data_IF_942391896907
#
_entry.id   IF_942391896907
#
_cell.length_a   1.000
_cell.length_b   1.000
_cell.length_c   1.000
_cell.angle_alpha   90.00
_cell.angle_beta   90.00
_cell.angle_gamma   90.00
#
_symmetry.space_group_name_H-M   'P 1'
#
loop_
_entity.id
_entity.type
_entity.pdbx_description
1 polymer ?
#
# COMPACT_ATOMS: atom_id res chain seq x y z
N UNK A 1 -3.71 76.83 -8.50
CA UNK A 1 -4.48 77.90 -7.40
C UNK A 1 -6.07 77.75 -7.95
N UNK A 2 -6.89 77.69 -6.62
CA UNK A 2 -8.37 76.93 -6.67
C UNK A 2 -9.25 78.11 -7.01
N UNK A 3 -10.90 77.91 -7.39
CA UNK A 3 -11.50 78.36 -5.84
C UNK A 3 -12.00 77.17 -5.70
N UNK A 4 -12.61 77.52 -4.17
CA UNK A 4 -13.32 76.51 -2.93
C UNK A 4 -14.79 77.39 -2.81
N UNK A 5 -15.70 75.66 -2.34
CA UNK A 5 -16.90 76.07 -1.83
C UNK A 5 -17.97 77.04 -1.84
N UNK A 6 -19.47 76.33 -2.10
CA UNK A 6 -20.64 76.86 -1.29
C UNK A 6 -21.21 75.71 -1.59
N UNK A 7 -21.95 74.63 -0.59
CA UNK A 7 -23.00 74.52 -0.73
C UNK A 7 -23.34 73.91 1.07
N UNK A 8 -24.61 74.20 1.31
CA UNK A 8 -24.91 74.33 3.05
C UNK A 8 -25.96 73.79 2.94
N UNK A 9 -26.69 72.73 3.82
CA UNK A 9 -27.50 71.95 4.45
C UNK A 9 -27.94 70.63 3.69
N UNK A 10 -28.96 69.85 4.85
CA UNK A 10 -29.27 69.41 5.74
C UNK A 10 -28.97 67.96 6.49
N UNK A 11 -28.95 68.08 7.38
CA UNK A 11 -29.17 66.71 8.40
C UNK A 11 -29.92 65.52 8.03
N UNK A 12 -29.39 64.40 8.11
CA UNK A 12 -30.08 63.67 8.88
C UNK A 12 -29.18 62.80 9.91
N UNK A 13 -29.66 62.62 11.22
CA UNK A 13 -29.01 61.84 12.24
C UNK A 13 -29.57 60.55 12.44
N UNK A 14 -28.43 59.73 12.80
CA UNK A 14 -28.57 58.20 13.51
C UNK A 14 -27.67 57.36 12.71
N UNK A 15 -27.04 56.80 14.46
CA UNK A 15 -27.05 55.35 14.47
C UNK A 15 -25.68 54.70 13.79
N UNK A 16 -24.28 55.09 14.88
CA UNK A 16 -23.68 53.54 15.13
C UNK A 16 -22.07 53.66 14.13
N UNK A 17 -21.81 54.58 14.70
CA UNK A 17 -19.79 54.34 14.85
C UNK A 17 -19.13 53.66 16.18
N UNK A 18 -17.97 53.33 15.87
CA UNK A 18 -17.92 52.11 16.79
C UNK A 18 -17.79 52.22 18.35
N UNK A 19 -18.45 51.58 19.71
CA UNK A 19 -17.23 51.44 21.00
C UNK A 19 -16.25 50.91 20.46
N UNK A 20 -14.85 51.40 20.86
CA UNK A 20 -13.97 50.70 21.51
C UNK A 20 -14.52 50.38 22.83
N UNK A 21 -14.95 49.64 23.52
CA UNK A 21 -14.54 49.21 24.80
C UNK A 21 -12.78 48.82 24.92
N UNK A 22 -12.65 49.69 25.81
CA UNK A 22 -10.97 50.00 26.38
C UNK A 22 -11.76 49.27 28.16
N UNK A 23 -10.80 48.74 28.55
CA UNK A 23 -10.43 47.65 30.15
C UNK A 23 -11.77 46.92 30.21
N UNK A 24 -10.77 45.71 30.72
CA UNK A 24 -10.44 45.40 31.93
C UNK A 24 -11.05 43.90 32.60
N UNK A 25 -11.87 43.39 31.83
CA UNK A 25 -12.16 41.63 32.06
C UNK A 25 -10.83 40.81 31.83
N UNK A 26 -9.98 40.61 32.72
CA UNK A 26 -9.49 39.26 32.39
C UNK A 26 -10.61 38.11 32.46
N UNK A 27 -10.90 37.67 31.67
CA UNK A 27 -11.33 36.92 30.64
C UNK A 27 -10.16 35.66 31.46
N UNK A 28 -10.40 35.44 32.54
CA UNK A 28 -9.71 34.02 32.79
C UNK A 28 -10.31 33.12 31.79
N UNK A 29 -9.37 32.67 30.98
CA UNK A 29 -10.04 31.16 30.24
C UNK A 29 -9.11 30.17 31.38
N UNK A 30 -10.11 30.15 32.26
CA UNK A 30 -9.65 28.92 33.30
C UNK A 30 -9.67 27.60 32.28
N UNK A 31 -8.19 27.86 32.55
CA UNK A 31 -7.90 25.94 31.83
C UNK A 31 -8.40 25.23 33.46
N UNK A 32 -9.31 24.74 32.45
CA UNK A 32 -10.21 23.46 33.18
C UNK A 32 -9.33 22.09 32.42
N UNK A 33 -8.26 21.82 33.59
CA UNK A 33 -7.36 20.84 33.83
C UNK A 33 -8.46 19.44 34.16
N UNK A 34 -9.04 19.29 32.83
CA UNK A 34 -9.66 17.82 32.56
C UNK A 34 -8.85 16.74 32.10
N UNK A 35 -8.57 15.97 33.28
CA UNK A 35 -8.65 14.59 33.24
C UNK A 35 -6.94 13.98 33.14
N UNK A 36 -6.49 14.37 34.16
CA UNK A 36 -4.47 14.12 33.92
C UNK A 36 -4.75 12.82 34.51
N UNK A 37 -5.41 11.71 34.37
CA UNK A 37 -5.16 10.16 34.91
C UNK A 37 -5.16 9.48 33.62
N UNK A 38 -6.65 9.60 33.01
CA UNK A 38 -6.87 8.51 32.29
C UNK A 38 -6.14 9.44 30.43
N UNK A 39 -6.18 10.66 30.28
CA UNK A 39 -5.86 11.20 29.15
C UNK A 39 -4.49 11.12 29.06
N UNK A 40 -3.56 11.09 30.11
CA UNK A 40 -2.03 11.13 30.60
C UNK A 40 -1.70 9.67 30.02
N UNK A 41 -2.56 8.55 30.80
CA UNK A 41 -1.98 7.49 30.72
C UNK A 41 -2.11 6.68 29.32
N UNK A 42 -3.42 7.13 28.58
CA UNK A 42 -3.39 6.97 26.92
C UNK A 42 -2.39 7.41 26.49
N UNK A 43 -2.30 9.15 26.24
CA UNK A 43 -0.57 9.27 25.68
C UNK A 43 0.37 8.72 25.90
N UNK A 44 0.83 8.07 27.41
CA UNK A 44 1.91 7.51 27.59
C UNK A 44 1.80 6.03 26.91
N UNK A 45 0.88 5.42 26.70
CA UNK A 45 0.52 4.08 26.00
C UNK A 45 0.64 4.36 24.47
N UNK A 46 0.46 5.65 24.27
CA UNK A 46 0.53 6.04 22.78
C UNK A 46 2.64 5.55 22.90
N UNK A 47 3.03 6.90 23.28
CA UNK A 47 4.34 6.86 23.25
C UNK A 47 4.87 5.32 23.52
N UNK A 48 4.84 5.00 24.18
CA UNK A 48 5.01 3.32 24.24
C UNK A 48 5.17 2.32 22.90
N UNK A 49 4.24 2.23 22.63
CA UNK A 49 3.41 1.94 21.40
C UNK A 49 4.40 2.20 20.09
N UNK A 50 4.68 3.44 19.89
CA UNK A 50 5.09 4.29 19.15
C UNK A 50 6.81 4.02 19.50
N UNK A 51 7.08 4.08 20.20
CA UNK A 51 8.62 3.60 20.58
C UNK A 51 9.31 2.06 20.31
N UNK A 52 7.84 1.14 20.44
CA UNK A 52 8.26 -0.04 20.13
C UNK A 52 7.70 -0.31 18.49
N UNK A 53 6.99 0.19 17.84
CA UNK A 53 6.91 0.33 16.65
C UNK A 53 8.24 0.80 15.76
N UNK A 54 8.89 1.79 16.61
CA UNK A 54 10.06 2.45 15.95
C UNK A 54 11.02 1.52 15.75
N UNK A 55 11.45 0.72 17.24
CA UNK A 55 12.41 -0.29 17.49
C UNK A 55 11.97 -1.44 16.93
N UNK A 56 11.03 -2.20 16.44
CA UNK A 56 10.54 -3.20 15.92
C UNK A 56 11.19 -3.30 14.51
N UNK A 57 11.57 -2.06 14.00
CA UNK A 57 12.43 -2.47 12.69
C UNK A 57 13.50 -2.38 12.57
N UNK A 58 14.27 -2.76 13.86
CA UNK A 58 15.44 -3.62 14.07
C UNK A 58 15.31 -5.24 14.00
N UNK A 59 14.17 -5.15 14.56
CA UNK A 59 13.80 -6.89 14.59
C UNK A 59 14.04 -7.50 13.18
N UNK A 60 13.90 -6.48 11.80
CA UNK A 60 13.61 -7.12 10.86
C UNK A 60 14.90 -6.93 9.99
N UNK A 61 16.01 -6.23 10.42
CA UNK A 61 17.29 -6.58 9.58
C UNK A 61 17.95 -7.70 9.79
N UNK A 62 18.11 -8.53 10.66
CA UNK A 62 18.53 -10.05 10.77
C UNK A 62 18.01 -10.62 10.02
N UNK A 63 16.41 -10.97 9.41
CA UNK A 63 15.54 -11.67 9.19
C UNK A 63 16.05 -11.02 7.63
N UNK A 64 16.18 -9.87 7.01
CA UNK A 64 16.99 -9.25 5.28
C UNK A 64 18.45 -10.23 5.55
N UNK A 65 18.65 -10.54 6.46
CA UNK A 65 20.48 -10.99 6.44
C UNK A 65 20.62 -12.29 6.23
N UNK A 66 19.43 -12.71 7.09
CA UNK A 66 19.23 -14.32 6.89
C UNK A 66 18.81 -14.71 5.27
N UNK A 67 17.89 -14.16 4.65
CA UNK A 67 17.44 -13.93 3.39
C UNK A 67 18.39 -14.00 2.47
N UNK A 68 19.30 -12.78 2.70
CA UNK A 68 20.60 -12.31 1.94
C UNK A 68 21.70 -13.99 2.08
N UNK A 69 21.75 -14.46 3.22
CA UNK A 69 21.93 -15.83 3.43
C UNK A 69 21.99 -16.80 2.40
N UNK A 70 20.61 -16.76 2.61
CA UNK A 70 19.71 -18.42 1.86
C UNK A 70 20.18 -17.75 0.67
N UNK A 71 19.20 -16.98 -0.24
CA UNK A 71 20.66 -16.44 -1.65
C UNK A 71 21.56 -17.30 -1.81
N UNK A 72 22.25 -17.19 -0.79
CA UNK A 72 24.06 -17.66 -1.18
C UNK A 72 23.51 -19.23 -1.05
N UNK A 73 23.17 -19.71 -0.30
CA UNK A 73 22.59 -21.27 -0.22
C UNK A 73 22.10 -22.05 -1.64
N UNK A 74 21.25 -20.97 -1.82
CA UNK A 74 20.68 -21.32 -2.81
C UNK A 74 21.08 -21.09 -4.38
N UNK A 75 22.40 -20.47 -4.55
CA UNK A 75 23.11 -20.45 -5.60
C UNK A 75 24.27 -21.28 -5.45
N UNK A 76 24.26 -21.77 -4.02
CA UNK A 76 25.55 -23.44 -4.08
C UNK A 76 24.62 -24.39 -4.71
N UNK A 77 23.24 -24.51 -4.53
CA UNK A 77 22.13 -25.81 -4.68
C UNK A 77 22.40 -25.49 -6.29
N UNK A 78 22.37 -24.13 -7.03
CA UNK A 78 21.96 -24.13 -8.35
C UNK A 78 23.08 -24.99 -8.73
N UNK A 79 24.09 -24.23 -8.96
CA UNK A 79 25.57 -24.85 -8.73
C UNK A 79 25.32 -26.28 -8.79
N UNK A 80 25.29 -27.05 -7.62
CA UNK A 80 24.95 -28.40 -7.66
C UNK A 80 23.83 -29.43 -8.70
N UNK A 81 22.90 -28.43 -8.72
CA UNK A 81 21.98 -28.89 -9.33
C UNK A 81 22.28 -28.94 -10.89
N UNK A 82 23.12 -27.94 -11.46
CA UNK A 82 23.59 -27.56 -12.80
C UNK A 82 24.50 -28.62 -13.25
N UNK A 83 25.76 -28.75 -12.31
CA UNK A 83 26.51 -29.66 -12.38
C UNK A 83 25.84 -31.32 -12.69
N UNK A 84 24.95 -31.44 -12.03
CA UNK A 84 23.87 -32.71 -12.11
C UNK A 84 23.14 -32.67 -13.48
N UNK A 85 22.54 -31.97 -13.57
CA UNK A 85 22.08 -31.87 -15.07
C UNK A 85 23.10 -31.82 -16.57
N UNK A 86 24.47 -31.01 -16.53
CA UNK A 86 25.33 -31.35 -17.06
C UNK A 86 25.86 -32.60 -17.40
N UNK A 87 26.18 -33.53 -16.37
CA UNK A 87 26.46 -34.71 -16.24
C UNK A 87 25.56 -35.77 -16.62
N UNK A 88 24.39 -35.81 -17.02
CA UNK A 88 23.44 -36.58 -17.37
C UNK A 88 22.91 -36.33 -18.41
N UNK A 89 23.28 -34.99 -19.10
CA UNK A 89 22.89 -34.32 -20.32
C UNK A 89 23.27 -35.33 -21.81
N UNK A 90 23.82 -35.73 -21.80
CA UNK A 90 24.38 -36.30 -23.03
C UNK A 90 23.54 -38.45 -22.55
N UNK A 91 23.79 -38.59 -21.33
CA UNK A 91 23.37 -40.24 -21.41
C UNK A 91 22.09 -40.51 -20.93
N UNK A 92 21.34 -39.74 -20.80
CA UNK A 92 20.06 -39.57 -19.44
C UNK A 92 18.60 -39.53 -20.41
N UNK A 93 17.68 -40.30 -20.15
CA UNK A 93 16.60 -39.60 -20.64
C UNK A 93 15.83 -38.29 -21.09
N UNK A 94 15.21 -37.79 -21.96
CA UNK A 94 15.03 -36.87 -22.15
C UNK A 94 13.77 -36.37 -21.04
N UNK A 95 13.14 -37.47 -20.45
CA UNK A 95 12.64 -37.42 -18.87
C UNK A 95 13.04 -36.69 -17.82
N UNK A 96 14.79 -37.47 -17.50
CA UNK A 96 15.40 -36.98 -16.37
C UNK A 96 16.19 -35.55 -16.70
N UNK A 97 16.53 -35.56 -17.90
CA UNK A 97 16.98 -34.19 -18.48
C UNK A 97 15.93 -33.10 -18.02
N UNK A 98 14.44 -33.17 -18.38
CA UNK A 98 13.11 -31.97 -18.15
C UNK A 98 12.94 -32.08 -17.09
N UNK A 99 13.32 -32.96 -16.08
CA UNK A 99 12.95 -32.88 -14.14
C UNK A 99 14.49 -32.03 -14.04
N UNK A 100 15.05 -32.66 -14.12
CA UNK A 100 16.22 -31.63 -13.41
C UNK A 100 16.35 -29.95 -13.74
N UNK A 101 16.12 -29.88 -15.54
CA UNK A 101 16.05 -28.49 -15.48
C UNK A 101 14.81 -27.59 -14.85
N UNK A 102 13.67 -28.67 -14.74
CA UNK A 102 12.50 -28.10 -13.83
C UNK A 102 13.26 -27.52 -12.19
N UNK A 103 14.13 -28.62 -11.92
CA UNK A 103 14.55 -28.14 -10.18
C UNK A 103 15.16 -26.50 -10.58
N UNK A 104 16.22 -27.15 -11.63
CA UNK A 104 17.39 -25.90 -11.51
C UNK A 104 16.25 -24.49 -12.00
N UNK A 105 14.89 -24.36 -12.86
CA UNK A 105 13.47 -22.87 -12.72
C UNK A 105 13.03 -22.80 -11.51
N UNK A 106 13.25 -24.08 -10.69
CA UNK A 106 12.87 -23.56 -9.07
C UNK A 106 13.39 -23.07 -8.41
N UNK A 107 14.48 -23.31 -8.10
CA UNK A 107 15.70 -22.83 -7.42
C UNK A 107 15.80 -21.05 -7.85
N UNK A 108 15.83 -21.08 -9.47
CA UNK A 108 15.81 -19.66 -9.64
C UNK A 108 14.28 -18.57 -9.43
N UNK A 109 13.41 -19.51 -9.86
CA UNK A 109 12.28 -18.49 -9.24
C UNK A 109 11.95 -18.36 -7.86
N UNK A 110 12.70 -19.19 -7.12
CA UNK A 110 12.43 -19.11 -5.56
C UNK A 110 14.09 -17.72 -5.22
N UNK A 111 14.44 -17.60 -6.16
CA UNK A 111 15.98 -16.96 -5.56
C UNK A 111 15.44 -15.61 -6.00
N UNK A 112 14.22 -15.40 -7.43
CA UNK A 112 13.84 -14.37 -7.42
C UNK A 112 12.67 -13.66 -6.44
N UNK A 113 11.69 -14.62 -6.17
CA UNK A 113 10.64 -14.25 -4.87
C UNK A 113 11.75 -13.82 -3.61
N UNK A 114 12.57 -14.23 -3.12
CA UNK A 114 13.88 -13.85 -2.35
C UNK A 114 13.59 -12.36 -2.17
N UNK A 115 14.52 -11.89 -3.61
CA UNK A 115 14.94 -10.93 -4.05
C UNK A 115 14.08 -9.74 -3.91
N UNK A 116 12.78 -9.92 -4.54
CA UNK A 116 11.69 -8.91 -4.47
C UNK A 116 11.08 -9.46 -2.87
N UNK A 117 10.68 -9.83 -2.25
CA UNK A 117 10.75 -10.14 -0.58
C UNK A 117 11.80 -8.36 0.30
N UNK A 118 13.04 -8.82 0.19
CA UNK A 118 14.39 -8.56 0.83
C UNK A 118 14.36 -6.71 -0.17
N UNK A 119 13.74 -6.46 -1.46
CA UNK A 119 13.54 -5.16 -1.69
C UNK A 119 12.77 -4.63 -1.44
N UNK A 120 11.45 -5.20 -1.38
CA UNK A 120 10.27 -4.75 -1.39
C UNK A 120 10.46 -4.32 0.66
N UNK A 121 10.91 -5.10 1.60
CA UNK A 121 11.45 -4.96 3.09
C UNK A 121 12.25 -4.14 3.16
N UNK A 122 13.22 -3.96 2.72
CA UNK A 122 14.13 -2.49 2.46
C UNK A 122 13.38 -1.11 1.90
N UNK A 123 13.05 -1.02 1.22
CA UNK A 123 12.04 -0.06 0.52
C UNK A 123 10.69 0.58 1.79
N UNK A 124 10.79 -0.67 2.31
CA UNK A 124 9.23 0.15 2.97
C UNK A 124 9.60 -0.02 4.28
N UNK A 125 10.66 -0.48 4.99
CA UNK A 125 11.07 -0.54 6.24
C UNK A 125 12.15 0.40 6.62
N UNK A 126 13.59 0.06 5.70
CA UNK A 126 14.21 0.64 6.02
C UNK A 126 14.90 2.43 5.41
N UNK A 127 14.22 2.30 4.04
CA UNK A 127 14.78 3.63 3.04
C UNK A 127 13.45 4.44 3.13
N UNK A 128 12.24 4.17 3.68
CA UNK A 128 11.06 5.48 3.64
C UNK A 128 10.67 5.83 4.64
N UNK A 129 11.74 5.40 5.75
CA UNK A 129 11.35 6.09 7.04
C UNK A 129 13.28 6.61 7.86
N UNK A 130 13.99 5.74 7.30
CA UNK A 130 15.14 6.93 7.45
C UNK A 130 15.19 8.28 6.79
N UNK A 131 14.58 8.52 5.70
CA UNK A 131 14.48 9.96 5.20
C UNK A 131 13.40 10.68 5.99
N UNK A 132 12.20 10.10 7.10
CA UNK A 132 11.08 10.91 7.55
C UNK A 132 11.85 11.40 8.82
N UNK A 133 13.11 10.54 9.42
CA UNK A 133 13.59 11.68 10.43
C UNK A 133 14.04 13.39 9.97
N UNK A 134 13.79 13.99 8.51
CA UNK A 134 14.36 15.14 8.51
C UNK A 134 13.47 16.18 8.13
N UNK A 135 11.86 15.71 8.74
CA UNK A 135 11.22 16.84 7.45
C UNK A 135 9.63 16.30 8.72
N UNK A 136 9.78 17.56 9.52
CA UNK A 136 8.73 17.73 10.42
C UNK A 136 7.05 17.79 9.83
N UNK A 137 7.21 18.09 8.87
CA UNK A 137 5.61 17.87 8.41
C UNK A 137 5.34 16.31 6.93
N UNK A 138 4.52 15.58 7.29
CA UNK A 138 4.33 14.70 6.63
C UNK A 138 3.23 15.19 5.61
N UNK A 139 3.26 14.95 4.49
CA UNK A 139 2.22 15.17 3.47
C UNK A 139 1.39 13.69 3.22
N UNK A 140 0.18 14.12 2.82
CA UNK A 140 -0.61 12.56 2.85
C UNK A 140 -0.88 11.76 2.14
N UNK A 141 0.09 11.79 1.09
CA UNK A 141 0.25 10.79 0.10
C UNK A 141 1.44 9.77 -0.01
N UNK A 142 2.13 9.79 1.44
CA UNK A 142 3.43 9.11 1.63
C UNK A 142 3.35 7.22 1.97
N UNK A 143 1.81 7.15 1.57
CA UNK A 143 1.60 6.00 2.23
C UNK A 143 0.88 4.98 1.38
N UNK A 144 1.34 4.84 -0.36
CA UNK A 144 1.19 3.64 -0.81
C UNK A 144 2.04 3.00 -1.84
N UNK A 145 2.59 2.04 -0.90
CA UNK A 145 3.90 1.30 -1.57
C UNK A 145 3.03 0.42 -1.72
N UNK A 146 3.41 -0.54 -2.86
CA UNK A 146 2.41 -1.69 -4.01
C UNK A 146 2.60 -2.84 -3.30
N UNK A 147 2.08 -2.81 -2.19
CA UNK A 147 1.96 -4.18 -1.61
C UNK A 147 1.53 -5.28 -2.45
N UNK A 148 -0.22 -5.06 -3.11
CA UNK A 148 -0.85 -5.21 -3.98
C UNK A 148 -0.06 -5.95 -5.29
N UNK A 149 0.35 -5.13 -6.04
CA UNK A 149 0.94 -5.68 -7.63
C UNK A 149 2.35 -6.62 -7.01
N UNK A 150 3.00 -6.24 -5.90
CA UNK A 150 4.39 -7.62 -5.44
C UNK A 150 3.31 -8.70 -5.06
N UNK A 151 2.44 -8.73 -4.66
CA UNK A 151 1.71 -10.09 -4.21
C UNK A 151 1.37 -10.92 -5.37
N UNK A 152 0.57 -10.16 -6.14
CA UNK A 152 0.10 -10.59 -7.22
C UNK A 152 0.99 -11.22 -7.91
N UNK A 153 2.36 -10.67 -8.64
CA UNK A 153 3.39 -11.26 -9.21
C UNK A 153 3.60 -12.06 -8.71
N UNK A 154 3.64 -12.56 -7.04
CA UNK A 154 4.48 -13.39 -6.50
C UNK A 154 3.21 -14.62 -7.14
N UNK A 155 1.81 -14.69 -6.75
CA UNK A 155 0.77 -15.49 -6.57
C UNK A 155 0.74 -16.00 -8.29
N UNK A 156 1.58 -15.08 -9.26
CA UNK A 156 1.24 -15.57 -11.09
C UNK A 156 2.20 -16.20 -10.81
N UNK A 157 3.38 -16.05 -10.16
CA UNK A 157 4.88 -17.09 -10.52
C UNK A 157 4.60 -18.18 -9.70
N UNK A 158 3.50 -18.59 -8.84
CA UNK A 158 3.47 -19.65 -8.01
C UNK A 158 2.67 -20.43 -9.38
N UNK A 159 1.23 -20.07 -9.36
CA UNK A 159 0.22 -20.81 -10.69
C UNK A 159 1.22 -21.06 -11.23
N UNK A 160 2.08 -20.26 -12.11
CA UNK A 160 2.64 -20.88 -13.43
C UNK A 160 4.19 -21.97 -13.32
N UNK A 161 4.92 -21.82 -12.42
CA UNK A 161 5.18 -23.23 -12.27
C UNK A 161 4.80 -24.43 -11.79
N UNK A 162 3.46 -24.15 -11.08
CA UNK A 162 2.59 -25.78 -10.53
C UNK A 162 2.46 -26.21 -12.60
N UNK A 163 2.11 -24.97 -13.31
CA UNK A 163 1.12 -25.97 -15.00
C UNK A 163 2.41 -26.61 -15.55
N UNK A 164 3.89 -25.89 -15.18
CA UNK A 164 5.49 -26.33 -15.51
C UNK A 164 5.26 -27.84 -15.02
N UNK A 165 5.36 -28.23 -14.21
CA UNK A 165 5.48 -29.62 -12.85
C UNK A 165 3.97 -30.34 -13.77
N UNK A 166 2.89 -29.70 -13.56
CA UNK A 166 1.77 -30.88 -13.96
C UNK A 166 2.01 -31.33 -15.72
N UNK A 167 1.88 -30.55 -16.43
CA UNK A 167 2.96 -30.68 -17.86
C UNK A 167 4.28 -31.89 -18.00
N UNK A 168 5.22 -32.01 -17.12
CA UNK A 168 6.24 -32.83 -17.06
C UNK A 168 5.78 -34.16 -16.57
N UNK A 169 4.73 -34.26 -15.79
CA UNK A 169 4.05 -35.05 -15.29
C UNK A 169 3.17 -35.84 -16.25
N UNK A 170 2.66 -35.10 -16.95
CA UNK A 170 1.58 -35.86 -18.21
C UNK A 170 2.41 -36.30 -19.24
N UNK A 171 3.65 -35.66 -19.80
CA UNK A 171 4.70 -36.11 -20.74
C UNK A 171 5.25 -37.32 -20.46
N UNK A 172 5.11 -38.14 -18.99
CA UNK A 172 5.07 -39.67 -18.61
C UNK A 172 4.14 -40.92 -18.93
N UNK A 173 3.65 -41.35 -19.85
CA UNK A 173 2.28 -42.17 -19.82
C UNK A 173 2.69 -43.56 -18.48
N UNK A 174 4.63 -44.06 -18.59
CA UNK A 174 4.36 -45.22 -18.48
C UNK A 174 4.54 -45.39 -17.07
N UNK A 175 5.04 -44.04 -16.18
CA UNK A 175 4.69 -44.53 -14.75
C UNK A 175 3.43 -43.69 -13.97
N UNK A 176 2.73 -43.21 -14.56
CA UNK A 176 1.23 -42.42 -14.28
C UNK A 176 0.64 -43.25 -13.44
N UNK A 177 1.13 -42.75 -11.77
CA UNK A 177 -0.08 -43.09 -10.52
C UNK A 177 -0.76 -42.31 -10.98
N UNK A 178 -2.22 -42.43 -10.78
CA UNK A 178 -3.48 -41.76 -11.69
C UNK A 178 -3.61 -41.04 -9.88
N UNK A 179 -3.69 -41.24 -8.70
CA UNK A 179 -4.12 -40.62 -7.43
C UNK A 179 -2.49 -39.63 -7.31
N UNK A 180 -1.43 -39.47 -8.01
CA UNK A 180 -0.42 -38.81 -7.69
C UNK A 180 -0.80 -37.46 -8.27
N UNK A 181 -1.11 -37.65 -9.91
CA UNK A 181 -1.94 -36.79 -11.05
C UNK A 181 -2.94 -35.75 -10.75
N UNK A 182 -4.18 -37.33 -9.96
CA UNK A 182 -5.08 -36.38 -9.14
C UNK A 182 -4.82 -35.31 -8.49
N UNK A 183 -3.94 -35.54 -7.21
CA UNK A 183 -3.41 -34.56 -6.27
C UNK A 183 -2.76 -33.15 -7.27
N UNK A 184 -2.12 -33.57 -7.85
CA UNK A 184 -1.16 -32.50 -8.61
C UNK A 184 -2.69 -31.67 -9.42
N UNK A 185 -3.47 -32.28 -9.64
CA UNK A 185 -4.55 -31.17 -10.58
C UNK A 185 -5.08 -30.66 -9.72
N UNK A 186 -5.29 -31.21 -8.13
CA UNK A 186 -6.27 -30.55 -6.96
C UNK A 186 -5.45 -28.95 -6.61
N UNK A 187 -3.66 -29.53 -6.46
CA UNK A 187 -3.71 -28.41 -5.81
C UNK A 187 -3.32 -27.44 -6.50
N UNK A 188 -2.79 -27.84 -8.51
CA UNK A 188 -2.82 -26.62 -9.34
C UNK A 188 -4.00 -25.80 -9.48
N UNK A 189 -5.52 -26.68 -9.30
CA UNK A 189 -6.58 -25.62 -9.47
C UNK A 189 -6.88 -24.82 -8.08
N UNK A 190 -6.02 -25.56 -6.80
CA UNK A 190 -6.22 -24.88 -5.69
C UNK A 190 -5.43 -23.65 -5.54
N UNK A 191 -4.12 -23.35 -6.42
CA UNK A 191 -3.60 -22.02 -6.62
C UNK A 191 -4.25 -21.27 -7.46
N UNK A 192 -4.94 -21.59 -8.97
CA UNK A 192 -5.30 -20.83 -9.64
C UNK A 192 -6.74 -20.13 -8.87
N UNK A 193 -7.50 -20.95 -8.22
CA UNK A 193 -8.53 -20.00 -7.79
C UNK A 193 -8.19 -19.04 -6.55
N UNK A 194 -6.98 -19.71 -5.67
CA UNK A 194 -6.69 -18.57 -4.90
C UNK A 194 -5.57 -17.03 -5.76
N UNK A 195 -5.37 -17.20 -6.65
CA UNK A 195 -4.90 -15.91 -7.26
C UNK A 195 -5.65 -15.66 -8.10
N UNK A 196 -6.87 -15.97 -8.55
CA UNK A 196 -7.69 -15.34 -9.26
C UNK A 196 -8.58 -14.42 -7.90
N UNK A 197 -9.00 -15.14 -7.24
CA UNK A 197 -9.34 -14.84 -5.74
C UNK A 197 -8.47 -13.52 -5.33
N UNK A 198 -7.58 -13.50 -5.07
CA UNK A 198 -6.46 -12.36 -4.53
C UNK A 198 -6.58 -11.26 -5.86
N UNK A 199 -6.45 -11.81 -7.18
CA UNK A 199 -6.78 -10.51 -8.12
C UNK A 199 -7.76 -9.46 -8.24
N UNK A 200 -9.06 -10.50 -7.82
CA UNK A 200 -10.24 -9.72 -7.31
C UNK A 200 -10.18 -9.01 -6.42
N UNK A 201 -9.84 -9.47 -5.19
CA UNK A 201 -9.98 -8.71 -3.65
C UNK A 201 -8.71 -7.72 -4.33
N UNK A 202 -7.76 -7.18 -5.08
CA UNK A 202 -7.04 -6.42 -4.93
C UNK A 202 -7.70 -4.95 -5.91
N UNK A 203 -8.48 -5.47 -7.46
CA UNK A 203 -8.91 -5.06 -7.85
C UNK A 203 -10.48 -4.24 -7.43
N UNK A 204 -10.89 -4.64 -6.85
CA UNK A 204 -12.31 -4.00 -6.11
C UNK A 204 -11.50 -3.09 -5.01
N UNK A 205 -10.18 -2.84 -4.01
CA UNK A 205 -9.76 -2.27 -3.08
C UNK A 205 -9.75 -0.84 -4.27
N UNK A 206 -8.71 -1.40 -5.37
CA UNK A 206 -8.25 0.07 -6.27
C UNK A 206 -9.77 0.64 -6.85
N UNK A 207 -10.78 -0.31 -6.82
CA UNK A 207 -11.74 0.63 -7.96
C UNK A 207 -12.34 1.78 -6.03
N UNK A 208 -12.38 1.04 -5.18
CA UNK A 208 -13.06 1.81 -3.81
C UNK A 208 -12.31 3.08 -3.64
N UNK A 209 -11.11 2.78 -3.90
CA UNK A 209 -9.84 3.86 -3.86
C UNK A 209 -10.63 5.20 -4.76
N UNK A 210 -10.44 4.80 -6.06
CA UNK A 210 -11.05 5.68 -7.37
C UNK A 210 -12.50 6.42 -6.55
N UNK A 211 -13.45 5.52 -6.14
CA UNK A 211 -14.61 6.28 -5.93
C UNK A 211 -14.22 7.12 -4.44
N UNK A 212 -13.79 6.64 -3.23
CA UNK A 212 -13.58 7.56 -2.45
C UNK A 212 -12.77 8.88 -2.89
N UNK A 213 -12.01 8.77 -3.98
CA UNK A 213 -11.18 10.40 -4.46
C UNK A 213 -12.28 11.28 -5.28
N UNK A 214 -12.50 10.41 -5.88
CA UNK A 214 -13.70 11.44 -6.91
C UNK A 214 -15.06 11.66 -5.83
N UNK A 215 -15.17 11.34 -4.99
CA UNK A 215 -16.81 11.59 -4.33
C UNK A 215 -15.80 12.82 -3.31
N UNK A 216 -14.54 12.89 -2.82
CA UNK A 216 -13.95 13.73 -1.77
C UNK A 216 -14.12 15.40 -2.60
N UNK A 217 -13.25 14.75 -4.42
CA UNK A 217 -13.07 15.71 -5.26
C UNK A 217 -14.61 16.59 -5.57
N UNK A 218 -15.44 15.78 -5.67
CA UNK A 218 -16.92 16.20 -5.57
C UNK A 218 -17.55 17.17 -4.63
N UNK A 219 -17.48 16.75 -3.54
CA UNK A 219 -17.51 17.31 -1.97
C UNK A 219 -16.83 18.80 -1.93
N UNK A 220 -15.52 18.54 -2.21
CA UNK A 220 -14.70 20.02 -2.43
C UNK A 220 -15.21 21.42 -3.68
N UNK A 221 -15.63 20.58 -4.95
CA UNK A 221 -15.69 21.62 -5.64
C UNK A 221 -17.47 21.68 -5.57
N UNK A 222 -17.83 21.38 -4.67
CA UNK A 222 -19.59 21.74 -3.92
C UNK A 222 -19.20 23.00 -2.94
N UNK A 223 -18.23 22.84 -1.85
CA UNK A 223 -18.07 23.96 -0.92
C UNK A 223 -17.03 25.04 -1.85
N UNK A 224 -16.50 25.33 -2.92
CA UNK A 224 -15.77 26.12 -3.47
C UNK A 224 -17.26 26.94 -4.16
N UNK A 225 -18.27 26.64 -4.93
CA UNK A 225 -18.91 26.91 -5.61
C UNK A 225 -20.25 27.44 -4.54
N UNK A 226 -20.23 27.15 -3.59
CA UNK A 226 -21.09 27.38 -2.36
C UNK A 226 -20.57 29.11 -1.76
N UNK A 227 -19.25 29.10 -1.52
CA UNK A 227 -18.36 29.84 -1.31
C UNK A 227 -18.14 30.87 -2.42
N UNK A 228 -18.59 30.60 -3.25
CA UNK A 228 -18.09 31.76 -4.22
C UNK A 228 -19.94 32.74 -4.94
N UNK A 229 -20.18 31.77 -5.39
CA UNK A 229 -22.15 32.49 -5.67
C UNK A 229 -23.05 31.71 -5.06
N UNK A 230 -23.27 31.20 -3.59
CA UNK A 230 -24.20 31.01 -3.09
C UNK A 230 -24.93 30.25 -3.33
N UNK A 231 -25.84 28.88 -2.67
CA UNK A 231 -26.47 28.16 -3.15
C UNK A 231 -27.25 28.13 -3.94
N UNK A 232 -27.27 27.76 -5.45
CA UNK A 232 -28.17 27.53 -6.17
C UNK A 232 -28.73 26.33 -6.20
N UNK A 233 -30.41 25.99 -5.57
CA UNK A 233 -31.20 24.69 -5.79
C UNK A 233 -31.32 23.76 -6.95
N UNK A 234 -30.32 22.37 -6.67
CA UNK A 234 -31.22 21.82 -8.51
C UNK A 234 -29.36 21.15 -8.74
N UNK A 235 -28.38 21.93 -7.85
CA UNK A 235 -27.07 21.11 -8.78
C UNK A 235 -26.67 19.75 -8.33
N UNK A 236 -26.63 19.60 -7.25
CA UNK A 236 -26.62 17.96 -6.63
C UNK A 236 -27.34 17.00 -7.97
N UNK A 237 -28.53 17.15 -8.42
CA UNK A 237 -28.92 16.45 -9.33
C UNK A 237 -28.31 16.02 -10.41
N UNK A 238 -27.20 17.04 -10.91
CA UNK A 238 -26.66 16.59 -11.91
C UNK A 238 -25.11 16.13 -12.04
N UNK A 239 -24.47 15.83 -10.80
CA UNK A 239 -23.24 14.96 -10.25
C UNK A 239 -23.39 14.12 -9.98
N UNK A 240 -24.76 13.20 -10.17
CA UNK A 240 -24.91 11.69 -9.60
C UNK A 240 -24.04 11.05 -10.87
N UNK A 241 -22.74 10.18 -10.54
CA UNK A 241 -22.41 9.36 -11.79
C UNK A 241 -23.04 8.46 -12.30
N UNK A 242 -24.03 7.84 -11.42
CA UNK A 242 -24.77 6.83 -11.19
C UNK A 242 -25.96 6.67 -12.68
N UNK A 243 -26.63 7.98 -12.71
CA UNK A 243 -27.83 8.37 -13.71
C UNK A 243 -28.97 7.14 -13.02
N UNK A 244 -28.84 7.01 -12.00
CA UNK A 244 -30.51 6.24 -11.37
C UNK A 244 -30.53 6.81 -10.12
#
# INVERSE_FOLDING_TARGET
>A
MPPEYEFRGQEFAGILRPRIAKEGTVVTTRERNYGGGVIGALKKFEGGIESLLFNGRWLLVPFYLGLLLGLVVLVVKFVQEFIHLASIALDASLKDTTISLLELLDIVLLANLILIVIFSGYENFVSKIAVAQDAEDRPSWMGKVDFSGLKIKLIGSLVAISVIQLLAVFLEPDEMNTDHVFWMIIIHLTFVVSGVLFAVMDFIADKRAIIDIAAEKAALELQILEKEHGFEKGYAAKLDPTGQ
#
